data_IF_342424737005
#
_entry.id   IF_342424737005
#
_cell.length_a   1.000
_cell.length_b   1.000
_cell.length_c   1.000
_cell.angle_alpha   90.00
_cell.angle_beta   90.00
_cell.angle_gamma   90.00
#
_symmetry.space_group_name_H-M   'P 1'
#
loop_
_entity.id
_entity.type
_entity.pdbx_description
1 polymer ?
#
# COMPACT_ATOMS: atom_id res chain seq x y z
N UNK A 1 3.16 -13.45 19.94
CA UNK A 1 3.34 -12.36 19.24
C UNK A 1 2.82 -12.75 17.92
N UNK A 2 2.57 -11.47 17.05
CA UNK A 2 2.54 -12.27 15.60
C UNK A 2 3.34 -12.87 14.76
N UNK A 3 4.94 -13.17 15.51
CA UNK A 3 5.62 -14.16 14.76
C UNK A 3 5.44 -15.27 15.46
N UNK A 4 5.08 -15.69 16.71
CA UNK A 4 4.65 -17.04 16.81
C UNK A 4 4.03 -17.77 16.82
N UNK A 5 2.96 -16.87 15.90
CA UNK A 5 1.55 -17.25 15.26
C UNK A 5 1.99 -17.73 13.85
N UNK A 6 2.76 -16.83 13.11
CA UNK A 6 2.45 -17.00 12.14
C UNK A 6 4.01 -17.90 10.87
N UNK A 7 5.00 -17.26 11.91
CA UNK A 7 6.35 -18.21 11.59
C UNK A 7 7.06 -16.86 11.24
N UNK A 8 8.64 -17.09 10.93
CA UNK A 8 9.41 -16.23 10.22
C UNK A 8 9.46 -16.68 8.92
N UNK A 9 9.41 -17.89 8.61
CA UNK A 9 9.23 -17.87 7.26
C UNK A 9 8.51 -17.62 6.29
N UNK A 10 6.91 -17.28 6.70
CA UNK A 10 5.68 -17.30 6.01
C UNK A 10 5.99 -15.36 6.08
N UNK A 11 6.52 -14.88 6.94
CA UNK A 11 6.37 -13.57 7.32
C UNK A 11 8.04 -13.18 6.77
N UNK A 12 8.54 -14.05 6.13
CA UNK A 12 9.80 -13.19 5.60
C UNK A 12 8.83 -13.32 3.58
N UNK A 13 8.35 -14.66 3.52
CA UNK A 13 7.49 -14.38 2.20
C UNK A 13 6.65 -13.00 2.06
N UNK A 14 6.17 -12.89 2.99
CA UNK A 14 4.69 -11.93 2.80
C UNK A 14 5.69 -10.44 3.01
N UNK A 15 6.72 -9.99 3.93
CA UNK A 15 7.73 -8.71 3.78
C UNK A 15 8.15 -8.82 1.86
N UNK A 16 8.68 -9.79 1.62
CA UNK A 16 9.44 -9.71 0.56
C UNK A 16 8.65 -9.46 -0.60
N UNK A 17 7.52 -10.28 -0.47
CA UNK A 17 6.14 -10.17 -1.69
C UNK A 17 5.67 -8.26 -1.47
N UNK A 18 5.57 -7.69 -0.63
CA UNK A 18 4.65 -6.62 -0.13
C UNK A 18 6.11 -5.53 -0.76
N UNK A 19 7.44 -5.59 -0.42
CA UNK A 19 8.56 -4.41 -0.59
C UNK A 19 8.93 -4.84 -1.90
N UNK A 20 8.76 -5.98 -2.59
CA UNK A 20 8.32 -6.05 -3.95
C UNK A 20 7.32 -5.41 -4.83
N UNK A 21 6.10 -5.50 -4.41
CA UNK A 21 4.83 -5.25 -4.83
C UNK A 21 4.69 -3.16 -4.18
N UNK A 22 5.60 -2.69 -3.15
CA UNK A 22 5.87 -1.59 -3.02
C UNK A 22 6.41 -0.20 -4.15
N UNK A 23 7.73 -1.80 -4.18
CA UNK A 23 8.87 -1.02 -5.51
C UNK A 23 8.24 -0.69 -6.40
N UNK A 24 7.42 -1.56 -7.24
CA UNK A 24 6.48 -1.57 -8.67
C UNK A 24 5.85 -0.40 -8.11
N UNK A 25 5.38 -0.02 -7.77
CA UNK A 25 3.59 0.78 -7.62
C UNK A 25 4.41 2.30 -8.38
N UNK A 26 3.63 3.01 -9.23
CA UNK A 26 3.90 3.80 -9.97
C UNK A 26 3.36 5.08 -8.63
N UNK A 27 3.01 5.45 -7.79
CA UNK A 27 3.02 7.29 -6.95
C UNK A 27 3.91 7.84 -7.32
N UNK A 28 3.29 9.52 -6.90
CA UNK A 28 3.65 10.55 -7.08
C UNK A 28 5.16 10.17 -6.10
N UNK A 29 5.20 9.99 -4.43
CA UNK A 29 5.76 9.87 -3.46
C UNK A 29 5.78 8.27 -2.78
N UNK A 30 7.68 8.47 -2.30
CA UNK A 30 7.97 7.52 -1.86
C UNK A 30 8.86 8.04 -0.59
N UNK A 31 8.45 7.39 0.88
CA UNK A 31 9.38 7.53 1.74
C UNK A 31 10.15 6.67 2.52
N UNK A 32 9.94 6.24 3.76
CA UNK A 32 10.56 5.70 4.28
C UNK A 32 9.87 5.20 5.31
N UNK A 33 9.64 3.62 6.23
CA UNK A 33 9.17 2.67 7.27
C UNK A 33 7.89 1.92 6.18
N UNK A 34 8.07 1.46 5.19
CA UNK A 34 6.87 0.68 4.46
C UNK A 34 5.88 -0.30 5.26
N UNK A 35 6.91 -1.02 5.54
CA UNK A 35 6.18 -2.30 6.83
C UNK A 35 7.02 -1.54 8.30
N UNK A 36 6.18 -1.77 9.03
CA UNK A 36 6.39 -1.58 10.32
C UNK A 36 5.66 -2.53 10.92
N UNK A 37 6.88 -3.26 12.09
CA UNK A 37 6.38 -4.67 12.54
C UNK A 37 5.79 -4.24 13.76
N UNK A 38 5.15 -4.36 14.84
CA UNK A 38 4.17 -4.40 15.45
C UNK A 38 4.09 -5.92 16.65
N UNK A 39 3.53 -5.95 17.68
CA UNK A 39 3.80 -7.19 18.73
C UNK A 39 2.81 -8.04 18.31
N UNK A 40 1.39 -7.28 17.66
CA UNK A 40 0.65 -8.24 16.88
C UNK A 40 -0.42 -7.90 15.87
N UNK A 41 0.46 -7.15 14.84
CA UNK A 41 0.24 -6.31 13.45
C UNK A 41 1.44 -6.09 12.77
N UNK A 42 1.39 -6.13 10.89
CA UNK A 42 2.29 -5.69 10.33
C UNK A 42 1.19 -4.48 9.89
N UNK A 43 1.70 -3.31 9.84
CA UNK A 43 1.48 -1.98 9.26
C UNK A 43 2.15 -1.85 8.10
N UNK A 44 1.70 -1.55 6.84
CA UNK A 44 2.08 -1.73 5.24
C UNK A 44 1.69 -0.54 4.92
N UNK A 45 2.09 0.67 4.15
CA UNK A 45 2.36 1.60 4.11
C UNK A 45 3.12 1.72 2.65
N UNK A 46 2.38 2.54 1.10
CA UNK A 46 2.79 2.22 0.22
C UNK A 46 3.92 3.55 -0.25
N UNK A 47 2.79 4.73 0.66
CA UNK A 47 4.08 6.04 0.67
C UNK A 47 4.98 5.82 1.62
N UNK A 48 4.91 5.15 2.92
CA UNK A 48 5.86 5.06 4.09
C UNK A 48 5.41 6.07 5.05
N UNK A 49 5.46 4.92 6.38
CA UNK A 49 5.00 5.90 7.62
C UNK A 49 5.62 7.23 7.55
N UNK A 50 7.16 7.66 7.39
CA UNK A 50 8.07 8.63 7.23
C UNK A 50 7.55 10.08 6.79
N UNK A 51 6.42 9.73 5.77
CA UNK A 51 5.92 11.22 5.29
C UNK A 51 5.53 11.79 6.28
N UNK A 52 5.26 13.49 5.64
CA UNK A 52 4.55 14.38 6.50
C UNK A 52 3.17 14.46 6.27
N UNK A 53 2.06 14.98 7.02
CA UNK A 53 1.32 15.06 7.33
C UNK A 53 0.71 15.83 6.05
N UNK A 54 0.65 16.99 5.02
CA UNK A 54 0.47 16.99 3.49
C UNK A 54 0.84 16.07 2.91
N UNK A 55 1.74 15.14 2.84
CA UNK A 55 2.29 14.59 2.27
C UNK A 55 1.23 13.20 2.01
N UNK A 56 0.88 13.21 3.00
CA UNK A 56 -0.04 12.11 3.67
C UNK A 56 -1.46 12.09 2.97
N UNK A 57 -1.93 13.43 3.12
CA UNK A 57 -3.26 13.89 2.61
C UNK A 57 -3.54 13.99 1.20
N UNK A 58 -2.00 14.39 0.81
CA UNK A 58 -2.29 14.12 -1.18
C UNK A 58 -1.77 12.78 -1.81
N UNK A 59 -1.50 12.09 -0.84
CA UNK A 59 -1.58 10.53 -1.11
C UNK A 59 -3.44 9.87 -0.98
N UNK A 60 -3.64 10.45 0.16
CA UNK A 60 -4.67 10.22 0.07
C UNK A 60 -5.98 9.92 -1.39
N UNK A 61 -5.56 11.75 -1.24
CA UNK A 61 -6.40 12.29 -2.79
C UNK A 61 -6.10 11.76 -3.77
N UNK A 62 -4.68 11.18 -4.53
CA UNK A 62 -4.23 10.70 -5.25
C UNK A 62 -4.71 9.19 -5.20
N UNK A 63 -5.10 8.22 -4.23
CA UNK A 63 -5.39 6.94 -4.01
C UNK A 63 -7.13 7.04 -4.50
N UNK A 64 -7.70 8.31 -3.72
CA UNK A 64 -9.26 8.57 -4.08
C UNK A 64 -9.60 8.72 -5.35
N UNK A 65 -8.76 9.61 -6.21
CA UNK A 65 -9.09 10.20 -7.53
C UNK A 65 -8.41 8.93 -8.65
N UNK A 66 -7.39 8.04 -8.44
CA UNK A 66 -7.00 6.65 -8.98
C UNK A 66 -8.10 5.95 -8.80
N UNK A 67 -8.83 5.69 -7.78
CA UNK A 67 -10.03 4.80 -7.36
C UNK A 67 -11.25 5.23 -8.14
N UNK A 68 -11.47 6.45 -8.16
CA UNK A 68 -12.83 7.23 -9.07
C UNK A 68 -12.25 7.15 -10.48
N UNK A 69 -11.10 6.90 -10.97
CA UNK A 69 -11.21 7.46 -12.40
C UNK A 69 -11.28 6.03 -13.21
N UNK A 70 -10.66 5.09 -11.80
CA UNK A 70 -10.54 3.75 -12.10
C UNK A 70 -12.05 2.96 -12.06
N UNK A 71 -13.07 3.26 -11.43
CA UNK A 71 -14.47 3.03 -11.18
C UNK A 71 -14.97 3.46 -12.51
N UNK A 72 -14.90 5.02 -13.03
CA UNK A 72 -15.28 5.82 -13.83
C UNK A 72 -14.85 5.55 -15.75
N UNK A 73 -13.88 4.88 -15.18
CA UNK A 73 -13.33 3.63 -16.37
C UNK A 73 -13.69 2.22 -16.98
N UNK A 74 -13.72 1.66 -15.89
CA UNK A 74 -14.53 0.01 -15.24
C UNK A 74 -16.10 0.55 -16.19
N UNK A 75 -16.87 1.70 -15.25
CA UNK A 75 -18.11 2.19 -15.83
C UNK A 75 -18.38 2.28 -16.94
N UNK A 76 -17.36 2.87 -17.47
CA UNK A 76 -17.52 3.23 -19.01
C UNK A 76 -16.92 2.07 -19.98
N UNK A 77 -16.69 0.97 -19.72
CA UNK A 77 -16.90 -0.03 -20.90
C UNK A 77 -17.52 -0.74 -20.14
N UNK A 78 -18.78 -0.98 -19.54
CA UNK A 78 -19.95 -1.48 -19.23
C UNK A 78 -21.33 -1.02 -19.70
N UNK A 79 -21.06 0.41 -20.14
CA UNK A 79 -22.23 0.91 -20.94
C UNK A 79 -21.73 0.77 -22.67
N UNK A 80 -20.85 0.15 -23.24
CA UNK A 80 -20.39 -0.64 -24.23
C UNK A 80 -20.37 -1.96 -24.83
N UNK A 81 -21.57 -2.70 -23.89
CA UNK A 81 -21.94 -4.05 -23.85
C UNK A 81 -23.33 -4.15 -23.72
#
# INVERSE_FOLDING_TARGET
>A
SLKTFVGDEKLKEFINFTLHYIADLDIPIKRGTFIEFRSGMLNVSPIGRNCSQEERDEFEKFRTSAQQWFLYFARSLHTLT
#
